data_IF_511174032736
#
_entry.id   IF_511174032736
#
_cell.length_a   1.000
_cell.length_b   1.000
_cell.length_c   1.000
_cell.angle_alpha   90.00
_cell.angle_beta   90.00
_cell.angle_gamma   90.00
#
_symmetry.space_group_name_H-M   'P 1'
#
loop_
_entity.id
_entity.type
_entity.pdbx_description
1 polymer ?
#
# COMPACT_ATOMS: atom_id res chain seq x y z
N UNK A 1 7.72 -25.53 -42.80
CA UNK A 1 8.42 -26.54 -42.18
C UNK A 1 8.81 -26.11 -41.04
N UNK A 2 8.63 -26.59 -39.77
CA UNK A 2 8.22 -27.00 -38.25
C UNK A 2 9.88 -26.03 -38.12
N UNK A 3 10.11 -24.56 -37.23
CA UNK A 3 11.47 -24.79 -36.87
C UNK A 3 11.46 -24.90 -35.40
N UNK A 4 12.72 -25.64 -34.85
CA UNK A 4 13.23 -25.62 -33.96
C UNK A 4 14.40 -25.45 -33.41
N UNK A 5 14.70 -24.80 -32.18
CA UNK A 5 15.84 -24.17 -31.69
C UNK A 5 16.35 -25.06 -30.49
N UNK A 6 17.54 -24.97 -30.39
CA UNK A 6 18.49 -26.05 -29.59
C UNK A 6 18.11 -25.01 -28.38
N UNK A 7 18.12 -26.40 -26.88
CA UNK A 7 17.94 -25.99 -25.46
C UNK A 7 19.00 -25.63 -25.14
N UNK A 8 20.58 -26.79 -25.96
CA UNK A 8 21.88 -26.75 -25.37
C UNK A 8 22.60 -26.96 -26.21
N UNK A 9 23.73 -26.98 -26.50
CA UNK A 9 24.68 -27.35 -27.22
C UNK A 9 24.45 -28.71 -28.07
N UNK A 10 24.23 -28.62 -29.42
CA UNK A 10 24.33 -29.90 -30.01
C UNK A 10 25.44 -29.93 -31.13
N UNK A 11 26.71 -30.35 -31.20
CA UNK A 11 27.70 -30.26 -32.50
C UNK A 11 28.17 -29.28 -32.35
N UNK A 12 27.56 -28.38 -33.80
CA UNK A 12 27.96 -27.07 -33.84
C UNK A 12 26.55 -25.83 -33.54
N UNK A 13 25.42 -26.52 -33.03
CA UNK A 13 24.38 -26.06 -33.03
C UNK A 13 24.61 -25.29 -31.61
N UNK A 14 24.60 -23.69 -30.73
CA UNK A 14 24.35 -23.19 -29.66
C UNK A 14 22.87 -23.33 -28.97
N UNK A 15 23.06 -22.70 -27.64
CA UNK A 15 21.14 -22.68 -27.34
C UNK A 15 21.31 -21.30 -27.96
N UNK A 16 19.82 -21.20 -28.40
CA UNK A 16 19.31 -20.71 -29.25
C UNK A 16 19.26 -20.44 -30.50
N UNK A 17 20.21 -21.31 -31.02
CA UNK A 17 19.86 -21.36 -32.53
C UNK A 17 19.49 -22.34 -33.06
N UNK A 18 18.59 -22.14 -34.57
CA UNK A 18 18.07 -22.80 -35.28
C UNK A 18 18.61 -23.93 -36.21
N UNK A 19 18.32 -24.89 -35.39
CA UNK A 19 18.02 -26.35 -36.54
C UNK A 19 17.85 -26.48 -37.51
N UNK A 20 18.97 -26.63 -38.57
CA UNK A 20 18.61 -27.28 -39.77
C UNK A 20 19.42 -28.12 -40.38
N UNK A 21 19.09 -28.62 -41.73
CA UNK A 21 19.86 -29.50 -42.04
C UNK A 21 19.69 -31.37 -41.56
N UNK A 22 18.85 -31.54 -40.27
CA UNK A 22 18.73 -32.92 -39.95
C UNK A 22 17.66 -33.79 -40.45
N UNK A 23 17.72 -34.43 -40.65
CA UNK A 23 16.49 -35.83 -40.86
C UNK A 23 15.26 -35.46 -39.62
N UNK A 24 14.75 -36.33 -39.80
CA UNK A 24 13.56 -36.21 -38.99
C UNK A 24 13.19 -36.93 -37.61
N UNK A 25 14.22 -38.30 -38.00
CA UNK A 25 14.02 -39.40 -37.11
C UNK A 25 14.95 -38.72 -36.07
N UNK A 26 16.36 -37.83 -36.35
CA UNK A 26 16.99 -37.09 -34.97
C UNK A 26 16.20 -36.17 -34.70
N UNK A 27 15.51 -35.16 -35.66
CA UNK A 27 14.94 -33.99 -34.51
C UNK A 27 14.36 -34.99 -33.54
N UNK A 28 13.13 -36.15 -34.12
CA UNK A 28 12.38 -36.32 -33.17
C UNK A 28 12.95 -37.29 -31.78
N UNK A 29 13.72 -37.52 -32.15
CA UNK A 29 15.30 -38.50 -30.74
C UNK A 29 16.00 -36.74 -30.18
N UNK A 30 15.79 -35.59 -30.75
CA UNK A 30 16.44 -34.45 -29.96
C UNK A 30 15.20 -34.01 -29.08
N UNK A 31 13.74 -33.62 -29.83
CA UNK A 31 12.66 -33.15 -29.35
C UNK A 31 12.36 -34.63 -27.69
N UNK A 32 12.67 -35.44 -27.78
CA UNK A 32 12.42 -36.77 -26.83
C UNK A 32 12.97 -36.31 -25.72
N UNK A 33 14.57 -36.09 -26.28
CA UNK A 33 15.37 -36.01 -25.13
C UNK A 33 15.57 -34.49 -24.62
N UNK A 34 14.62 -33.87 -25.17
CA UNK A 34 14.30 -32.52 -24.80
C UNK A 34 15.51 -31.52 -25.14
N UNK A 35 16.75 -31.20 -26.14
CA UNK A 35 17.65 -30.97 -26.51
C UNK A 35 17.51 -29.95 -27.22
N UNK A 36 16.43 -30.13 -28.24
CA UNK A 36 15.87 -28.92 -28.75
C UNK A 36 14.14 -28.92 -28.54
N UNK A 37 13.42 -27.70 -28.64
CA UNK A 37 12.01 -27.20 -28.97
C UNK A 37 11.58 -26.57 -29.97
N UNK A 38 10.46 -27.15 -30.57
CA UNK A 38 9.66 -26.79 -31.60
C UNK A 38 9.25 -24.89 -31.26
N UNK A 39 9.90 -23.98 -32.07
CA UNK A 39 9.26 -22.72 -31.95
C UNK A 39 7.98 -22.22 -32.59
N UNK A 40 7.29 -22.33 -31.18
CA UNK A 40 6.12 -21.43 -31.45
C UNK A 40 6.12 -20.33 -31.76
N UNK A 41 5.71 -19.08 -32.31
CA UNK A 41 5.82 -17.87 -32.08
C UNK A 41 4.95 -17.22 -30.73
N UNK A 42 5.60 -16.50 -29.83
CA UNK A 42 5.16 -16.13 -28.66
C UNK A 42 3.72 -15.71 -28.71
N UNK A 43 2.54 -16.63 -28.53
CA UNK A 43 1.32 -16.26 -28.61
C UNK A 43 1.04 -14.96 -27.74
N UNK A 44 0.44 -14.06 -28.73
CA UNK A 44 0.33 -13.02 -27.81
C UNK A 44 -0.89 -13.29 -26.67
N UNK A 45 -0.50 -13.05 -25.35
CA UNK A 45 -0.55 -13.20 -24.09
C UNK A 45 -1.62 -11.98 -24.69
N UNK A 46 -3.05 -12.17 -23.73
CA UNK A 46 -3.99 -11.40 -23.60
C UNK A 46 -3.76 -9.58 -23.31
N UNK A 47 -3.37 -8.89 -23.54
CA UNK A 47 -3.55 -7.64 -23.50
C UNK A 47 -4.78 -7.44 -22.50
N UNK A 48 -5.93 -7.64 -22.65
CA UNK A 48 -7.21 -7.28 -22.15
C UNK A 48 -7.75 -7.29 -20.83
N UNK A 49 -6.92 -8.51 -20.02
CA UNK A 49 -7.07 -8.66 -18.30
C UNK A 49 -6.16 -7.37 -17.68
N UNK A 50 -4.81 -7.15 -18.20
CA UNK A 50 -3.75 -6.09 -17.71
C UNK A 50 -5.02 -4.80 -17.91
N UNK A 51 -5.14 -4.14 -18.51
CA UNK A 51 -5.87 -3.22 -18.86
C UNK A 51 -7.33 -2.87 -18.30
N UNK A 52 -8.04 -3.80 -17.82
CA UNK A 52 -9.17 -3.86 -16.81
C UNK A 52 -8.54 -3.75 -15.29
N UNK A 53 -7.98 -4.31 -14.57
CA UNK A 53 -7.11 -4.20 -13.67
C UNK A 53 -6.27 -2.94 -13.30
N UNK A 54 -5.53 -2.28 -14.52
CA UNK A 54 -5.26 -0.61 -14.14
C UNK A 54 -6.07 0.07 -14.33
N UNK A 55 -7.60 0.04 -14.60
CA UNK A 55 -8.58 0.90 -15.03
C UNK A 55 -8.99 1.02 -13.32
N UNK A 56 -9.22 0.21 -12.87
CA UNK A 56 -9.83 -0.60 -11.09
C UNK A 56 -8.85 0.25 -10.37
N UNK A 57 -7.52 -0.13 -10.18
CA UNK A 57 -6.62 0.00 -9.73
C UNK A 57 -6.69 1.61 -9.44
N UNK A 58 -6.46 2.52 -10.64
CA UNK A 58 -6.32 4.34 -10.78
C UNK A 58 -7.79 4.09 -9.78
N UNK A 59 -8.27 3.47 -10.04
CA UNK A 59 -10.21 4.13 -9.44
C UNK A 59 -10.23 3.87 -7.61
N UNK A 60 -9.30 3.07 -7.15
CA UNK A 60 -9.21 2.74 -5.70
C UNK A 60 -8.23 3.72 -5.44
N UNK A 61 -7.20 3.75 -6.03
CA UNK A 61 -6.23 5.27 -5.96
C UNK A 61 -6.57 6.34 -5.40
N UNK A 62 -7.48 6.65 -6.51
CA UNK A 62 -8.56 7.88 -6.41
C UNK A 62 -9.13 8.00 -5.07
N UNK A 63 -10.42 7.13 -5.02
CA UNK A 63 -11.08 6.77 -3.63
C UNK A 63 -10.05 6.87 -2.70
N UNK A 64 -8.79 6.13 -2.45
CA UNK A 64 -8.14 6.34 -1.14
C UNK A 64 -7.63 7.79 -0.53
N UNK A 65 -6.77 8.18 -1.70
CA UNK A 65 -6.53 9.82 -1.81
C UNK A 65 -7.46 10.71 -1.10
N UNK A 66 -8.98 10.61 -1.70
CA UNK A 66 -10.10 11.31 -1.29
C UNK A 66 -10.44 10.94 0.18
N UNK A 67 -10.19 9.65 0.58
CA UNK A 67 -10.50 9.48 2.02
C UNK A 67 -9.32 9.93 2.61
N UNK A 68 -8.21 9.49 2.65
CA UNK A 68 -7.02 10.20 2.97
C UNK A 68 -6.84 12.02 3.71
N UNK A 69 -7.35 12.37 2.93
CA UNK A 69 -7.44 14.34 2.84
C UNK A 69 -9.18 14.26 3.51
N UNK A 70 -10.13 13.41 3.73
CA UNK A 70 -10.72 14.03 4.70
C UNK A 70 -10.61 13.16 6.25
N UNK A 71 -9.78 12.13 6.43
CA UNK A 71 -8.90 11.77 7.54
C UNK A 71 -7.92 13.06 8.02
N UNK A 72 -7.49 13.39 7.39
CA UNK A 72 -6.27 14.15 7.72
C UNK A 72 -7.18 15.74 8.33
N UNK A 73 -7.79 15.72 7.31
CA UNK A 73 -8.58 17.49 8.13
C UNK A 73 -9.39 16.90 9.34
N UNK A 74 -10.25 16.00 9.62
CA UNK A 74 -10.90 15.85 11.00
C UNK A 74 -10.01 15.12 11.64
N UNK A 75 -8.98 14.50 11.43
CA UNK A 75 -8.20 14.25 12.45
C UNK A 75 -7.36 16.16 13.19
N UNK A 76 -6.90 16.62 12.34
CA UNK A 76 -6.46 18.21 12.87
C UNK A 76 -7.85 19.20 13.32
N UNK A 77 -8.53 19.10 13.07
CA UNK A 77 -9.86 19.48 14.22
C UNK A 77 -10.35 19.15 15.72
N UNK A 78 -9.95 17.67 15.35
CA UNK A 78 -10.26 17.13 16.37
C UNK A 78 -8.97 17.28 17.24
N UNK A 79 -7.37 17.58 16.90
CA UNK A 79 -6.63 18.32 17.43
C UNK A 79 -6.28 19.19 18.22
N UNK A 80 -7.12 20.33 17.58
CA UNK A 80 -7.62 21.69 17.75
C UNK A 80 -8.05 21.93 18.89
N UNK A 81 -9.71 20.77 18.70
CA UNK A 81 -10.69 20.70 19.94
C UNK A 81 -9.87 20.47 20.87
N UNK A 82 -8.95 19.10 20.86
CA UNK A 82 -8.58 18.89 22.12
C UNK A 82 -7.80 19.85 22.85
N UNK A 83 -6.92 20.50 21.84
CA UNK A 83 -6.26 21.32 22.33
C UNK A 83 -6.87 22.68 23.02
N UNK A 84 -8.02 22.80 23.02
CA UNK A 84 -9.20 24.02 23.07
C UNK A 84 -9.89 23.30 24.78
N UNK A 85 -10.42 21.93 24.47
CA UNK A 85 -10.90 21.40 25.74
C UNK A 85 -9.54 20.89 27.22
N UNK A 86 -8.50 20.79 26.43
CA UNK A 86 -7.32 20.78 27.78
C UNK A 86 -7.20 22.53 28.10
N UNK A 87 -6.58 23.23 27.44
CA UNK A 87 -6.49 24.63 28.07
C UNK A 87 -8.03 25.19 29.17
N UNK A 88 -9.23 24.69 28.33
CA UNK A 88 -10.63 25.02 29.25
C UNK A 88 -10.55 24.14 30.68
N UNK A 89 -9.89 23.01 30.82
CA UNK A 89 -9.77 22.08 31.95
C UNK A 89 -8.91 22.60 33.09
N UNK A 90 -7.72 23.19 32.05
CA UNK A 90 -6.61 23.70 33.28
C UNK A 90 -6.93 25.24 34.29
N UNK A 91 -7.79 25.95 32.96
CA UNK A 91 -8.55 27.26 33.28
C UNK A 91 -9.62 26.87 34.58
N UNK A 92 -10.53 26.04 34.37
CA UNK A 92 -11.30 25.43 35.25
C UNK A 92 -10.74 25.45 36.53
N UNK A 93 -9.66 24.33 36.57
CA UNK A 93 -9.30 23.45 37.89
C UNK A 93 -8.63 24.65 38.47
N UNK A 94 -7.80 26.03 38.02
CA UNK A 94 -7.39 27.23 38.65
C UNK A 94 -8.48 27.98 39.26
N UNK A 95 -9.66 27.88 38.95
CA UNK A 95 -10.56 29.09 39.14
C UNK A 95 -11.66 28.37 40.45
N UNK A 96 -11.45 26.54 40.32
CA UNK A 96 -11.96 25.66 41.69
C UNK A 96 -10.79 26.20 42.70
N UNK A 97 -9.38 25.82 42.53
CA UNK A 97 -8.98 26.21 43.45
C UNK A 97 -9.12 27.49 44.15
N UNK A 98 -9.05 28.07 43.37
CA UNK A 98 -9.09 29.64 43.80
C UNK A 98 -10.23 30.01 44.81
N UNK A 99 -11.67 29.17 44.23
CA UNK A 99 -12.87 29.27 45.04
C UNK A 99 -12.76 28.63 46.01
N UNK A 100 -11.82 27.42 46.37
CA UNK A 100 -11.88 27.12 47.42
C UNK A 100 -11.09 27.52 48.74
N UNK A 101 -9.87 28.48 48.23
CA UNK A 101 -9.01 29.31 48.93
C UNK A 101 -10.01 30.25 49.20
N UNK A 102 -10.71 30.53 48.83
CA UNK A 102 -11.16 31.93 48.90
C UNK A 102 -12.65 31.36 50.41
N UNK A 103 -13.30 30.23 50.10
CA UNK A 103 -14.17 29.77 50.65
C UNK A 103 -13.73 29.60 52.11
N UNK A 104 -12.37 28.70 52.24
CA UNK A 104 -11.32 28.53 53.37
C UNK A 104 -11.24 29.65 54.70
N UNK A 105 -10.91 30.62 53.76
CA UNK A 105 -10.59 32.17 54.10
C UNK A 105 -11.61 32.78 54.82
N UNK A 106 -12.77 32.88 54.18
CA UNK A 106 -13.81 32.97 54.61
C UNK A 106 -14.46 32.58 55.77
N UNK A 107 -14.33 31.29 55.88
CA UNK A 107 -14.88 30.53 56.83
C UNK A 107 -13.53 30.64 58.23
N UNK A 108 -12.80 30.96 57.71
CA UNK A 108 -11.37 31.32 59.10
C UNK A 108 -11.36 32.97 59.82
N UNK A 109 -12.57 33.41 59.31
CA UNK A 109 -12.67 35.01 59.52
C UNK A 109 -13.55 34.90 60.91
N UNK A 110 -12.97 35.58 62.20
CA UNK A 110 -13.13 34.97 62.91
C UNK A 110 -14.82 35.88 63.31
N UNK A 111 -15.78 35.95 63.91
CA UNK A 111 -16.96 36.52 63.79
C UNK A 111 -16.61 37.72 64.82
N UNK A 112 -16.78 39.30 63.73
CA UNK A 112 -16.65 40.37 64.53
C UNK A 112 -17.37 40.59 65.24
N UNK A 113 -17.52 40.43 66.51
CA UNK A 113 -18.56 40.52 67.59
C UNK A 113 -19.32 41.82 67.42
N UNK A 114 -20.18 42.67 66.97
CA UNK A 114 -20.59 43.65 67.19
C UNK A 114 -21.79 43.64 68.50
N UNK A 115 -21.09 44.31 68.95
CA UNK A 115 -21.18 45.03 70.68
C UNK A 115 -22.58 46.28 70.76
#
# INVERSE_FOLDING_TARGET
MPKYIAKQSIGHFMPGDEIKGLNDDRIQALLASGAIVEHKPPEQHKTDDVSAGLVELEAEVAELKANEKILTAEKDSAEAEAAELKAKVVALEKALAASEKKAAAEAKKPAAETK
#
